data_IF_752463017025
#
_entry.id   IF_752463017025
#
_cell.length_a   1.000
_cell.length_b   1.000
_cell.length_c   1.000
_cell.angle_alpha   90.00
_cell.angle_beta   90.00
_cell.angle_gamma   90.00
#
_symmetry.space_group_name_H-M   'P 1'
#
loop_
_entity.id
_entity.type
_entity.pdbx_description
1 polymer ?
#
# COMPACT_ATOMS: atom_id res chain seq x y z
N UNK A 1 -33.93 45.51 57.21
CA UNK A 1 -33.78 44.12 57.59
C UNK A 1 -33.27 43.09 56.88
N UNK A 2 -32.24 42.40 57.27
CA UNK A 2 -31.66 41.13 57.09
C UNK A 2 -32.48 40.25 57.63
N UNK A 3 -33.39 39.16 56.83
CA UNK A 3 -33.91 38.19 57.33
C UNK A 3 -32.96 36.90 57.29
N UNK A 4 -32.55 36.61 58.44
CA UNK A 4 -31.71 35.35 58.87
C UNK A 4 -32.43 33.98 58.20
N UNK A 5 -31.64 33.07 57.27
CA UNK A 5 -32.38 32.15 56.99
C UNK A 5 -32.52 31.57 57.98
N UNK A 6 -33.91 30.15 57.84
CA UNK A 6 -34.59 29.40 58.85
C UNK A 6 -33.23 28.14 58.46
N UNK A 7 -32.95 27.30 59.51
CA UNK A 7 -32.15 26.43 59.31
C UNK A 7 -33.18 25.34 58.17
N UNK A 8 -34.76 25.55 58.07
CA UNK A 8 -34.83 24.37 56.69
C UNK A 8 -35.08 24.86 55.57
N UNK A 9 -34.72 25.79 55.47
CA UNK A 9 -34.55 26.81 54.12
C UNK A 9 -33.20 26.33 53.50
N UNK A 10 -31.70 26.19 54.87
CA UNK A 10 -31.25 25.70 54.33
C UNK A 10 -30.76 24.19 53.92
N UNK A 11 -31.31 23.74 54.73
CA UNK A 11 -31.48 21.99 54.27
C UNK A 11 -32.08 21.54 53.27
N UNK A 12 -33.01 22.40 53.06
CA UNK A 12 -34.03 22.04 51.54
C UNK A 12 -32.76 22.30 50.33
N UNK A 13 -32.22 23.91 50.49
CA UNK A 13 -31.62 24.45 49.19
C UNK A 13 -30.24 23.02 48.89
N UNK A 14 -29.44 22.66 50.32
CA UNK A 14 -28.60 21.59 49.83
C UNK A 14 -28.76 20.09 49.41
N UNK A 15 -30.10 19.86 49.75
CA UNK A 15 -30.68 18.68 49.31
C UNK A 15 -31.11 18.83 48.05
N UNK A 16 -31.24 20.17 47.67
CA UNK A 16 -31.53 20.41 46.06
C UNK A 16 -30.49 20.53 45.34
N UNK A 17 -29.32 21.19 45.71
CA UNK A 17 -28.24 21.46 45.48
C UNK A 17 -27.28 19.41 45.21
N UNK A 18 -27.44 18.78 46.09
CA UNK A 18 -27.02 17.49 45.79
C UNK A 18 -28.14 16.98 44.94
N UNK A 19 -29.01 16.86 44.65
CA UNK A 19 -29.67 16.29 43.30
C UNK A 19 -29.17 16.67 42.31
N UNK A 20 -29.10 18.15 42.33
CA UNK A 20 -28.54 18.50 40.64
C UNK A 20 -27.21 18.81 40.73
N UNK A 21 -26.55 18.45 41.17
CA UNK A 21 -24.96 18.12 41.20
C UNK A 21 -24.47 16.86 40.79
N UNK A 22 -26.18 15.90 41.70
CA UNK A 22 -25.74 14.30 41.13
C UNK A 22 -26.21 14.18 39.58
N UNK A 23 -26.84 15.07 39.29
CA UNK A 23 -27.62 15.23 37.63
C UNK A 23 -26.59 15.74 37.18
N UNK A 24 -25.87 16.72 37.24
CA UNK A 24 -24.57 17.14 36.56
C UNK A 24 -23.35 16.08 36.31
N UNK A 25 -23.13 15.45 37.10
CA UNK A 25 -22.49 14.37 37.60
C UNK A 25 -22.06 13.21 36.85
N UNK A 26 -23.45 12.77 36.32
CA UNK A 26 -24.03 11.98 35.49
C UNK A 26 -24.55 12.26 34.04
N UNK A 27 -24.35 13.80 33.80
CA UNK A 27 -24.46 13.80 32.57
C UNK A 27 -22.95 13.84 31.87
N UNK A 28 -21.90 14.97 32.72
CA UNK A 28 -20.65 15.21 32.60
C UNK A 28 -20.09 13.66 32.50
N UNK A 29 -20.37 12.71 33.05
CA UNK A 29 -19.55 11.87 32.57
C UNK A 29 -20.18 10.70 31.70
N UNK A 30 -21.37 10.69 30.69
CA UNK A 30 -21.76 10.45 30.00
C UNK A 30 -20.81 10.91 28.54
N UNK A 31 -21.03 11.92 28.94
CA UNK A 31 -20.42 13.37 28.04
C UNK A 31 -18.89 12.88 27.63
N UNK A 32 -18.03 12.85 28.93
CA UNK A 32 -16.84 12.35 28.41
C UNK A 32 -16.71 10.91 27.98
N UNK A 33 -17.34 10.21 28.63
CA UNK A 33 -17.21 8.50 27.76
C UNK A 33 -17.94 8.55 25.84
N UNK A 34 -18.60 9.34 25.60
CA UNK A 34 -19.44 9.28 24.34
C UNK A 34 -18.60 10.08 23.63
N UNK A 35 -17.36 10.96 24.24
CA UNK A 35 -16.65 12.16 23.43
C UNK A 35 -15.37 11.24 23.10
N UNK A 36 -14.73 10.56 24.36
CA UNK A 36 -13.46 9.55 24.13
C UNK A 36 -14.56 8.53 22.91
N UNK A 37 -15.12 7.88 22.95
CA UNK A 37 -15.51 6.94 21.52
C UNK A 37 -15.74 7.64 20.73
N UNK A 38 -16.58 8.83 20.35
CA UNK A 38 -16.29 9.35 19.15
C UNK A 38 -14.78 10.01 18.46
N UNK A 39 -14.15 10.41 19.32
CA UNK A 39 -12.78 10.55 19.10
C UNK A 39 -11.74 9.53 18.74
N UNK A 40 -11.73 8.49 19.33
CA UNK A 40 -11.60 7.19 18.97
C UNK A 40 -12.07 6.55 17.65
N UNK A 41 -13.13 6.90 17.41
CA UNK A 41 -13.75 6.40 16.30
C UNK A 41 -12.73 7.09 14.83
N UNK A 42 -13.12 8.65 15.00
CA UNK A 42 -12.44 8.95 14.12
C UNK A 42 -10.82 9.01 13.68
N UNK A 43 -10.22 8.88 14.94
CA UNK A 43 -8.55 8.57 14.71
C UNK A 43 -8.84 7.00 13.81
N UNK A 44 -9.68 6.10 13.70
CA UNK A 44 -9.77 4.86 13.13
C UNK A 44 -10.31 4.57 11.50
N UNK A 45 -10.80 5.72 11.22
CA UNK A 45 -11.61 5.91 10.34
C UNK A 45 -9.90 6.96 9.87
N UNK A 46 -9.50 7.57 9.80
CA UNK A 46 -8.30 8.34 9.33
C UNK A 46 -7.27 7.42 9.37
N UNK A 47 -6.82 6.52 10.59
CA UNK A 47 -6.08 5.73 9.80
C UNK A 47 -6.07 4.48 8.69
N UNK A 48 -7.51 3.76 8.65
CA UNK A 48 -7.75 3.22 7.83
C UNK A 48 -7.70 3.82 6.48
N UNK A 49 -8.32 5.03 5.98
CA UNK A 49 -8.30 5.97 5.06
C UNK A 49 -6.80 5.96 4.24
N UNK A 50 -6.28 6.65 5.63
CA UNK A 50 -4.26 7.12 5.59
C UNK A 50 -3.77 5.89 4.65
N UNK A 51 -3.95 4.42 5.52
CA UNK A 51 -3.46 3.02 4.72
C UNK A 51 -3.89 2.45 4.08
N UNK A 52 -5.15 2.56 3.39
CA UNK A 52 -5.61 2.36 2.61
C UNK A 52 -5.08 3.00 0.90
N UNK A 53 -4.94 4.55 1.52
CA UNK A 53 -4.21 5.42 0.28
C UNK A 53 -2.52 4.26 0.16
N UNK A 54 -2.34 4.37 1.13
CA UNK A 54 -0.92 4.16 0.67
C UNK A 54 -0.84 2.98 0.22
N UNK A 55 -1.44 1.60 0.85
CA UNK A 55 -0.96 0.07 -0.22
C UNK A 55 -1.70 0.63 -1.13
N UNK A 56 -2.81 1.66 -2.00
CA UNK A 56 -3.33 1.73 -3.02
C UNK A 56 -2.10 2.24 -3.73
N UNK A 57 -1.00 3.11 -3.40
CA UNK A 57 0.20 3.89 -4.09
C UNK A 57 1.46 2.66 -4.75
N UNK A 58 1.27 1.72 -3.66
CA UNK A 58 2.26 0.54 -3.50
C UNK A 58 1.73 -0.59 -4.40
N UNK A 59 0.63 -0.68 -4.64
CA UNK A 59 -0.36 -1.63 -6.02
C UNK A 59 -0.18 -0.54 -7.10
N UNK A 60 -0.29 0.74 -7.16
CA UNK A 60 0.03 1.02 -8.28
C UNK A 60 1.31 1.12 -8.80
N UNK A 61 2.36 1.18 -8.19
CA UNK A 61 3.97 1.52 -8.27
C UNK A 61 4.65 -0.42 -8.93
N UNK A 62 3.94 -1.27 -8.26
CA UNK A 62 4.08 -2.63 -8.27
C UNK A 62 4.11 -2.84 -9.88
N UNK A 63 4.69 -3.42 -10.20
CA UNK A 63 5.45 -3.70 -11.55
C UNK A 63 6.32 -2.79 -12.44
N UNK A 64 6.79 -1.84 -11.62
CA UNK A 64 7.48 -0.99 -12.27
C UNK A 64 9.06 -1.60 -12.51
N UNK A 65 9.60 -1.43 -13.41
CA UNK A 65 10.46 -2.14 -14.49
C UNK A 65 10.71 -3.34 -14.15
N UNK A 66 9.42 -4.53 -13.80
CA UNK A 66 9.69 -5.27 -14.27
C UNK A 66 9.49 -6.20 -15.20
N UNK A 67 10.13 -7.19 -16.17
CA UNK A 67 9.56 -7.62 -17.64
C UNK A 67 8.46 -8.81 -17.16
N UNK A 68 8.02 -8.72 -18.09
CA UNK A 68 6.37 -9.05 -18.58
C UNK A 68 6.05 -10.40 -17.81
N UNK A 69 7.20 -11.40 -18.39
CA UNK A 69 7.10 -12.71 -17.92
C UNK A 69 7.59 -12.97 -16.31
N UNK A 70 8.54 -11.91 -15.72
CA UNK A 70 8.48 -11.70 -14.40
C UNK A 70 6.75 -11.94 -13.65
N UNK A 71 6.68 -12.84 -12.47
CA UNK A 71 5.55 -12.08 -11.60
C UNK A 71 5.59 -10.95 -10.90
N UNK A 72 5.24 -9.85 -10.76
CA UNK A 72 4.91 -8.55 -10.37
C UNK A 72 4.28 -8.56 -9.20
N UNK A 73 3.30 -9.53 -8.87
CA UNK A 73 2.79 -9.93 -7.57
C UNK A 73 2.41 -11.46 -7.70
N UNK A 74 3.26 -11.51 -6.31
CA UNK A 74 2.13 -12.85 -5.49
C UNK A 74 1.23 -12.72 -4.80
N UNK A 75 0.41 -13.91 -4.78
CA UNK A 75 -0.59 -13.97 -3.26
C UNK A 75 -0.67 -15.04 -2.58
N UNK A 76 -0.47 -14.97 -1.92
CA UNK A 76 -1.13 -16.32 -0.89
C UNK A 76 -2.60 -16.04 -0.20
N UNK A 77 -3.47 -16.87 -0.51
CA UNK A 77 -5.35 -17.16 0.08
C UNK A 77 -4.97 -17.78 1.24
N UNK A 78 -5.67 -17.49 1.90
CA UNK A 78 -5.50 -17.94 3.37
C UNK A 78 -7.37 -18.35 3.69
N UNK A 79 -8.02 -19.08 3.25
CA UNK A 79 -8.99 -19.59 3.45
C UNK A 79 -9.51 -19.12 4.91
N UNK A 80 -8.36 -19.25 5.88
CA UNK A 80 -9.16 -19.03 7.18
C UNK A 80 -8.22 -17.74 7.87
N UNK A 81 -7.66 -17.41 7.39
CA UNK A 81 -7.02 -16.18 7.57
C UNK A 81 -6.84 -15.32 7.03
N UNK A 82 -5.99 -14.21 7.02
CA UNK A 82 -5.76 -13.40 6.97
C UNK A 82 -4.50 -13.81 5.45
N UNK A 83 -5.03 -12.78 4.40
CA UNK A 83 -4.34 -13.09 3.22
C UNK A 83 -3.23 -12.36 3.10
N UNK A 84 -2.02 -12.87 2.23
CA UNK A 84 -0.66 -11.93 2.04
C UNK A 84 -0.66 -11.91 0.62
N UNK A 85 0.60 -10.86 0.39
CA UNK A 85 0.43 -10.65 -1.37
C UNK A 85 2.41 -9.85 -0.68
N UNK A 86 3.07 -10.18 -2.11
CA UNK A 86 4.15 -9.92 -2.23
C UNK A 86 4.05 -8.77 -3.52
N UNK A 87 4.35 -7.49 -3.70
CA UNK A 87 4.63 -6.92 -4.41
C UNK A 87 5.94 -6.59 -4.74
N UNK A 88 6.41 -6.47 -6.09
CA UNK A 88 7.58 -6.65 -6.72
C UNK A 88 7.83 -5.57 -7.51
N UNK A 89 9.07 -4.44 -7.83
CA UNK A 89 9.19 -3.37 -8.53
C UNK A 89 8.43 -2.11 -8.05
N UNK A 90 8.36 -2.18 -6.67
CA UNK A 90 7.97 -1.19 -5.56
C UNK A 90 8.56 0.09 -5.26
N UNK A 91 9.76 0.17 -5.77
CA UNK A 91 11.01 0.79 -5.36
C UNK A 91 11.06 1.92 -6.02
N UNK A 92 9.74 2.64 -6.84
CA UNK A 92 9.91 3.84 -6.89
C UNK A 92 8.71 4.56 -6.09
N UNK A 93 8.06 4.01 -5.55
CA UNK A 93 7.11 3.99 -3.90
C UNK A 93 7.65 4.92 -2.83
N UNK A 94 7.57 4.01 -1.54
CA UNK A 94 8.12 4.65 -0.19
C UNK A 94 9.89 4.19 -0.13
N UNK A 95 10.46 3.40 -1.06
CA UNK A 95 11.45 3.22 -1.01
C UNK A 95 12.68 3.47 -2.10
N UNK A 96 12.16 4.87 -2.66
CA UNK A 96 13.08 5.51 -3.37
C UNK A 96 14.61 5.55 -3.36
N UNK A 97 14.81 5.70 -2.00
CA UNK A 97 16.52 5.67 -1.47
C UNK A 97 17.22 4.65 -2.01
N UNK A 98 16.51 3.52 -2.52
CA UNK A 98 17.22 2.45 -2.57
C UNK A 98 17.26 2.20 -4.14
N UNK A 99 16.25 3.03 -4.92
CA UNK A 99 16.17 2.62 -6.49
C UNK A 99 16.48 3.40 -6.84
N UNK A 100 17.42 3.27 -8.06
CA UNK A 100 17.60 4.71 -9.21
C UNK A 100 17.66 3.98 -10.37
N UNK A 101 17.01 5.04 -11.33
CA UNK A 101 16.54 4.54 -12.65
C UNK A 101 17.03 5.75 -13.56
N UNK A 102 17.15 5.80 -14.81
CA UNK A 102 17.18 6.54 -15.93
C UNK A 102 16.95 6.12 -17.08
N UNK A 103 16.12 7.21 -18.10
CA UNK A 103 15.79 6.82 -19.13
C UNK A 103 17.07 6.93 -20.23
N UNK A 104 17.17 5.79 -21.38
CA UNK A 104 18.20 6.24 -21.67
C UNK A 104 17.59 7.11 -22.81
N UNK A 105 18.93 8.13 -23.34
CA UNK A 105 18.85 9.49 -24.28
C UNK A 105 18.42 8.82 -25.92
N UNK A 106 19.67 8.22 -26.20
CA UNK A 106 20.09 7.63 -27.87
C UNK A 106 20.10 5.96 -27.90
N UNK A 107 19.78 5.58 -29.22
CA UNK A 107 19.91 4.41 -29.36
C UNK A 107 21.44 4.31 -29.19
N UNK A 108 21.98 2.67 -28.62
CA UNK A 108 23.30 2.64 -28.43
C UNK A 108 23.02 1.23 -29.13
N UNK A 109 23.91 0.96 -30.28
CA UNK A 109 24.00 -0.56 -31.09
C UNK A 109 25.47 -1.03 -30.75
N UNK A 110 25.72 -2.40 -30.15
CA UNK A 110 26.99 -3.24 -29.48
C UNK A 110 28.02 -2.51 -29.03
N UNK A 111 27.66 -1.64 -28.33
CA UNK A 111 28.82 -0.77 -27.34
C UNK A 111 28.60 -1.37 -25.64
N UNK A 112 29.81 -0.51 -25.14
CA UNK A 112 29.28 -0.75 -23.75
C UNK A 112 29.29 0.42 -22.94
N UNK A 113 29.09 1.43 -23.85
CA UNK A 113 28.76 2.83 -23.40
C UNK A 113 27.36 3.53 -23.44
N UNK A 114 26.24 3.40 -22.34
CA UNK A 114 25.02 3.84 -22.55
C UNK A 114 24.41 5.59 -22.23
N UNK A 115 23.89 6.03 -23.19
CA UNK A 115 23.56 7.53 -22.24
C UNK A 115 22.31 7.61 -21.65
N UNK A 116 22.40 7.82 -20.50
CA UNK A 116 21.10 8.23 -19.44
C UNK A 116 20.41 9.10 -18.96
N UNK A 117 19.17 9.85 -19.08
CA UNK A 117 18.86 11.16 -18.95
C UNK A 117 19.34 11.08 -16.87
N UNK A 118 20.37 12.52 -16.78
CA UNK A 118 20.60 12.99 -15.13
C UNK A 118 19.44 13.75 -15.05
N UNK A 119 18.51 13.13 -13.65
CA UNK A 119 17.78 13.83 -13.19
C UNK A 119 18.66 15.22 -12.33
N UNK A 120 17.96 16.69 -12.47
CA UNK A 120 17.76 17.22 -11.43
C UNK A 120 17.93 17.42 -10.20
N UNK A 121 18.23 16.64 -9.55
CA UNK A 121 17.53 16.59 -7.96
C UNK A 121 18.62 15.72 -7.01
N UNK A 122 18.98 15.51 -6.07
CA UNK A 122 19.79 15.49 -5.19
C UNK A 122 19.84 13.58 -4.62
N UNK A 123 19.12 13.01 -5.29
CA UNK A 123 18.85 11.13 -5.15
C UNK A 123 19.89 11.06 -5.76
N UNK A 124 20.29 10.06 -5.10
CA UNK A 124 21.77 9.39 -5.36
C UNK A 124 21.88 8.76 -7.13
N UNK A 125 22.28 9.22 -7.62
CA UNK A 125 23.03 8.70 -8.67
C UNK A 125 23.44 7.42 -8.70
N UNK A 126 23.23 7.00 -9.91
CA UNK A 126 24.03 5.94 -10.42
C UNK A 126 25.53 6.01 -9.76
N UNK A 127 26.23 4.74 -9.30
CA UNK A 127 27.42 4.78 -9.03
C UNK A 127 28.66 3.84 -9.30
N UNK A 128 29.86 3.94 -9.74
CA UNK A 128 30.64 2.61 -10.31
C UNK A 128 30.64 1.76 -8.89
N UNK A 129 30.38 0.39 -9.86
CA UNK A 129 30.07 -0.42 -9.12
C UNK A 129 28.90 -1.02 -8.78
N UNK A 130 27.73 -0.20 -9.32
CA UNK A 130 26.39 -0.95 -9.31
C UNK A 130 26.03 -1.59 -10.60
N UNK A 131 24.98 -2.53 -10.13
CA UNK A 131 24.39 -3.47 -10.71
C UNK A 131 23.51 -3.01 -11.20
N UNK A 132 23.20 -3.21 -12.43
CA UNK A 132 21.61 -2.69 -13.63
C UNK A 132 21.24 -3.65 -14.34
N UNK A 133 19.38 -3.24 -14.20
CA UNK A 133 19.17 -4.28 -15.43
C UNK A 133 18.35 -3.02 -16.47
N UNK A 134 18.36 -3.54 -17.75
CA UNK A 134 17.90 -2.44 -18.73
C UNK A 134 16.80 -3.11 -19.47
N UNK A 135 15.80 -2.76 -19.23
CA UNK A 135 13.99 -2.83 -19.75
C UNK A 135 13.72 -2.39 -20.94
N UNK A 136 13.67 -2.72 -22.01
CA UNK A 136 12.79 -1.84 -23.47
C UNK A 136 11.70 -1.22 -22.93
N UNK A 137 10.93 -0.77 -24.09
CA UNK A 137 9.75 0.03 -23.76
C UNK A 137 8.60 -0.86 -23.94
N UNK A 138 8.45 -2.35 -24.32
CA UNK A 138 7.85 -3.29 -24.46
C UNK A 138 7.94 -4.04 -22.92
N UNK A 139 8.41 -3.41 -22.27
CA UNK A 139 8.97 -4.31 -20.63
C UNK A 139 9.45 -6.22 -20.96
N UNK A 140 10.67 -6.09 -22.26
CA UNK A 140 11.25 -7.13 -22.62
C UNK A 140 12.51 -6.67 -21.68
N UNK A 141 13.25 -7.91 -21.26
CA UNK A 141 14.38 -7.91 -20.44
C UNK A 141 15.41 -8.00 -21.26
N UNK A 142 16.22 -6.61 -21.65
CA UNK A 142 17.33 -6.85 -22.44
C UNK A 142 18.70 -7.18 -21.56
N UNK A 143 19.08 -6.74 -20.79
CA UNK A 143 20.26 -7.49 -20.32
C UNK A 143 19.76 -7.36 -18.57
N UNK A 144 20.60 -8.23 -17.78
CA UNK A 144 20.08 -8.11 -16.46
C UNK A 144 22.20 -8.35 -15.93
N UNK A 145 21.80 -7.50 -14.85
CA UNK A 145 23.80 -7.49 -14.18
C UNK A 145 24.61 -7.35 -14.79
N UNK A 146 24.32 -5.92 -15.42
CA UNK A 146 25.25 -5.22 -16.04
C UNK A 146 25.95 -4.48 -14.86
N UNK A 147 27.59 -4.23 -15.12
CA UNK A 147 27.97 -3.65 -13.90
C UNK A 147 28.36 -2.03 -14.23
N UNK A 148 28.36 -1.04 -13.95
CA UNK A 148 28.61 0.24 -14.15
C UNK A 148 30.38 0.24 -13.53
N UNK A 149 31.06 0.43 -14.86
CA UNK A 149 32.64 0.29 -14.85
C UNK A 149 32.80 1.78 -14.80
N UNK A 150 32.61 3.00 -14.95
CA UNK A 150 32.75 4.06 -15.20
C UNK A 150 31.25 5.15 -15.06
N UNK A 151 31.87 6.11 -14.91
CA UNK A 151 30.32 7.36 -15.31
C UNK A 151 31.34 8.26 -15.34
N UNK A 152 30.48 9.16 -16.71
CA UNK A 152 31.06 10.25 -17.39
C UNK A 152 29.86 11.54 -17.04
N UNK A 153 29.82 12.41 -16.45
CA UNK A 153 28.64 13.57 -16.48
C UNK A 153 29.11 14.14 -17.99
N UNK A 154 27.93 14.01 -18.25
CA UNK A 154 28.00 14.64 -20.20
C UNK A 154 26.82 15.76 -20.41
N UNK A 155 26.77 16.95 -20.97
CA UNK A 155 26.00 17.34 -21.24
C UNK A 155 25.34 16.87 -22.83
N UNK A 156 24.36 16.54 -23.24
CA UNK A 156 24.02 15.80 -24.50
C UNK A 156 23.18 17.20 -25.42
N UNK A 157 23.55 17.46 -26.44
CA UNK A 157 22.69 18.64 -27.24
C UNK A 157 22.07 17.33 -28.45
N UNK A 158 20.45 17.14 -28.39
CA UNK A 158 19.38 16.88 -29.08
C UNK A 158 18.90 18.54 -29.83
N UNK A 159 19.05 18.54 -30.98
CA UNK A 159 19.11 19.84 -31.77
C UNK A 159 18.27 21.03 -31.01
N UNK A 160 17.58 21.71 -30.62
CA UNK A 160 17.52 22.99 -29.98
C UNK A 160 17.54 22.83 -28.54
N UNK A 161 17.85 21.40 -27.81
CA UNK A 161 17.38 21.47 -26.02
C UNK A 161 18.94 20.84 -25.79
N UNK A 162 19.68 21.19 -24.79
CA UNK A 162 20.46 20.25 -24.15
C UNK A 162 20.01 19.88 -22.94
N UNK A 163 20.19 18.29 -22.93
CA UNK A 163 20.04 17.56 -21.86
C UNK A 163 21.34 17.35 -21.38
N UNK A 164 21.11 17.44 -19.67
CA UNK A 164 22.00 17.04 -18.58
C UNK A 164 22.09 15.23 -18.90
N UNK A 165 22.92 14.51 -18.79
CA UNK A 165 22.97 13.09 -18.91
C UNK A 165 24.14 12.62 -18.36
N UNK A 166 24.15 10.95 -17.89
CA UNK A 166 25.47 10.68 -17.36
C UNK A 166 25.66 9.23 -18.37
N UNK A 167 27.34 9.99 -18.92
CA UNK A 167 27.32 8.28 -19.63
C UNK A 167 27.94 7.30 -18.68
N UNK A 168 26.95 6.06 -18.86
CA UNK A 168 27.81 5.31 -18.24
C UNK A 168 28.02 4.25 -19.48
N UNK A 169 29.74 3.59 -18.26
CA UNK A 169 30.28 2.53 -19.04
C UNK A 169 30.37 1.18 -18.50
N UNK A 170 29.75 0.32 -18.90
CA UNK A 170 29.60 -1.23 -18.50
C UNK A 170 30.25 -2.36 -18.98
N UNK A 171 30.25 -3.48 -17.94
CA UNK A 171 31.33 -4.30 -18.28
C UNK A 171 30.95 -5.72 -19.65
N UNK A 172 30.38 -5.04 -20.12
CA UNK A 172 29.47 -5.93 -21.58
C UNK A 172 29.14 -4.76 -22.90
N UNK A 173 29.20 -5.47 -24.15
CA UNK A 173 28.49 -4.76 -24.95
C UNK A 173 26.95 -5.08 -24.86
N UNK A 174 26.29 -3.84 -25.45
CA UNK A 174 24.45 -3.85 -25.56
C UNK A 174 23.80 -3.13 -26.77
N UNK A 175 23.03 -3.58 -26.81
CA UNK A 175 22.22 -2.82 -28.19
C UNK A 175 21.15 -2.17 -27.39
N UNK A 176 21.01 -0.89 -26.86
CA UNK A 176 19.87 -0.58 -26.60
C UNK A 176 18.71 1.07 -27.26
N UNK A 177 17.44 0.68 -27.02
CA UNK A 177 16.54 1.34 -28.12
C UNK A 177 16.34 2.72 -27.11
N UNK A 178 16.48 4.39 -27.56
CA UNK A 178 16.16 5.23 -27.03
C UNK A 178 14.93 4.86 -26.45
N UNK A 179 14.65 5.67 -24.92
CA UNK A 179 13.68 5.46 -24.54
C UNK A 179 13.49 4.09 -23.28
N UNK A 180 14.52 3.09 -23.31
CA UNK A 180 14.58 2.04 -22.57
C UNK A 180 14.88 2.55 -21.13
N UNK A 181 14.54 1.90 -20.15
CA UNK A 181 15.02 2.38 -19.03
C UNK A 181 15.71 1.76 -18.24
N UNK A 182 17.10 2.48 -17.99
CA UNK A 182 17.78 1.79 -16.89
C UNK A 182 17.30 1.83 -15.43
N UNK A 183 17.49 1.01 -14.40
CA UNK A 183 17.35 0.61 -13.23
C UNK A 183 17.95 0.19 -12.47
N UNK A 184 19.00 0.61 -11.06
CA UNK A 184 19.14 -0.15 -10.16
C UNK A 184 18.27 -0.95 -9.59
N UNK A 185 18.38 -2.18 -9.73
CA UNK A 185 17.11 -3.23 -8.79
C UNK A 185 17.97 -3.37 -7.38
N UNK A 186 17.08 -2.98 -6.13
CA UNK A 186 17.27 -3.75 -4.94
C UNK A 186 16.41 -4.85 -4.49
N UNK A 187 17.66 -5.72 -3.68
CA UNK A 187 17.22 -7.01 -4.00
C UNK A 187 15.87 -7.01 -3.22
N UNK A 188 15.51 -6.08 -2.07
CA UNK A 188 13.93 -6.76 -1.12
C UNK A 188 13.14 -5.99 -1.84
N UNK A 189 13.20 -4.40 -2.84
CA UNK A 189 11.87 -3.99 -3.44
C UNK A 189 12.15 -4.76 -4.84
N UNK A 190 12.94 -5.13 -5.39
CA UNK A 190 12.69 -5.58 -7.24
C UNK A 190 13.18 -7.11 -7.09
N UNK A 191 13.36 -7.80 -6.43
CA UNK A 191 13.66 -9.26 -6.87
C UNK A 191 12.80 -10.08 -5.76
N UNK A 192 12.90 -10.07 -4.34
CA UNK A 192 12.28 -10.94 -3.48
C UNK A 192 10.54 -10.14 -3.65
N UNK A 193 10.36 -8.22 -3.53
CA UNK A 193 9.13 -7.55 -3.61
C UNK A 193 9.06 -7.74 -1.86
N UNK A 194 7.99 -6.33 -1.55
CA UNK A 194 7.53 -5.99 -0.21
C UNK A 194 6.29 -6.98 0.23
N UNK A 195 6.14 -7.78 1.18
CA UNK A 195 5.64 -8.84 1.43
C UNK A 195 4.36 -7.83 2.50
N UNK A 196 2.82 -7.95 2.08
CA UNK A 196 1.97 -7.48 3.43
C UNK A 196 1.46 -8.89 4.06
N UNK A 197 2.17 -8.79 5.43
CA UNK A 197 1.40 -9.80 6.44
C UNK A 197 0.91 -9.16 7.49
N UNK A 198 -0.33 -10.17 7.73
CA UNK A 198 -0.87 -9.52 9.33
C UNK A 198 -0.28 -10.53 10.27
N UNK A 199 0.68 -9.76 11.55
CA UNK A 199 1.23 -10.37 12.46
C UNK A 199 0.61 -9.83 13.44
N UNK A 200 -0.18 -10.21 14.49
CA UNK A 200 -0.83 -10.40 15.98
C UNK A 200 -1.33 -9.15 16.00
N UNK A 201 -2.51 -9.06 14.91
CA UNK A 201 -2.98 -7.38 14.24
C UNK A 201 -2.30 -6.26 14.37
N UNK A 202 -1.05 -6.53 13.79
CA UNK A 202 -0.58 -5.72 13.12
C UNK A 202 -0.38 -5.86 12.12
N UNK A 203 -1.28 -5.18 10.63
CA UNK A 203 -0.18 -5.35 9.80
C UNK A 203 1.03 -4.96 9.01
N UNK A 204 1.98 -5.49 8.80
CA UNK A 204 3.40 -5.31 8.30
C UNK A 204 3.38 -5.24 7.00
N UNK A 205 4.51 -4.41 6.58
CA UNK A 205 5.04 -3.90 5.43
C UNK A 205 6.23 -4.48 5.33
N UNK A 206 7.14 -5.76 4.39
CA UNK A 206 8.02 -6.16 5.07
C UNK A 206 8.17 -5.88 6.51
N UNK A 207 9.26 -6.18 6.58
CA UNK A 207 9.51 -5.56 8.21
C UNK A 207 9.09 -3.90 9.01
N UNK A 208 8.53 -3.43 8.53
CA UNK A 208 7.91 -2.19 8.83
C UNK A 208 6.53 -2.06 9.39
N UNK A 209 6.16 -1.97 10.33
CA UNK A 209 4.71 -1.47 10.99
C UNK A 209 4.04 -0.23 10.28
N UNK A 210 2.46 -0.97 9.18
CA UNK A 210 2.15 -0.27 8.59
C UNK A 210 0.81 -0.04 9.15
N UNK A 211 0.32 -0.90 9.72
CA UNK A 211 -1.03 -0.58 10.47
C UNK A 211 -0.93 -1.38 11.44
N UNK A 212 -1.43 -0.93 12.65
CA UNK A 212 -1.77 -1.33 13.97
C UNK A 212 -3.62 -1.75 14.13
N UNK A 213 -4.14 -2.56 15.09
CA UNK A 213 -5.06 -3.28 15.38
C UNK A 213 -5.75 -3.32 13.87
N UNK A 214 -5.46 -4.27 12.94
CA UNK A 214 -6.10 -4.92 11.50
C UNK A 214 -6.45 -6.50 12.08
N UNK A 215 -7.96 -6.99 12.03
CA UNK A 215 -8.13 -7.87 12.85
C UNK A 215 -7.70 -9.23 11.91
N UNK A 216 -8.28 -8.21 10.54
CA UNK A 216 -7.89 -9.48 8.75
C UNK A 216 -8.09 -8.28 7.86
N UNK A 217 -6.94 -9.04 6.65
CA UNK A 217 -7.21 -8.56 5.15
C UNK A 217 -7.19 -9.32 4.01
N UNK A 218 -7.71 -9.41 3.20
CA UNK A 218 -8.10 -9.77 1.89
C UNK A 218 -7.84 -9.45 0.54
N UNK A 219 -7.55 -10.50 -0.43
CA UNK A 219 -7.00 -9.81 -1.50
C UNK A 219 -8.09 -9.97 -2.59
N UNK A 220 -8.69 -9.49 -3.74
CA UNK A 220 -9.27 -10.11 -4.91
C UNK A 220 -8.96 -9.84 -5.93
N UNK A 221 -8.79 -10.18 -6.76
CA UNK A 221 -8.10 -10.49 -8.51
C UNK A 221 -9.06 -10.20 -9.38
N UNK A 222 -9.50 -9.01 -10.15
CA UNK A 222 -10.43 -8.93 -11.02
C UNK A 222 -9.73 -8.91 -12.33
N UNK A 223 -9.99 -9.71 -13.25
CA UNK A 223 -9.28 -10.26 -14.13
C UNK A 223 -10.74 -10.28 -15.61
N UNK A 224 -10.40 -9.09 -16.51
CA UNK A 224 -11.25 -8.77 -17.73
C UNK A 224 -10.83 -10.20 -18.61
N UNK A 225 -11.67 -11.46 -18.35
CA UNK A 225 -11.42 -12.44 -19.13
C UNK A 225 -12.36 -12.56 -20.71
N UNK A 226 -12.89 -11.48 -20.74
CA UNK A 226 -13.80 -11.42 -22.13
C UNK A 226 -13.56 -10.59 -23.02
N UNK A 227 -13.09 -9.24 -22.20
CA UNK A 227 -11.89 -8.32 -23.00
C UNK A 227 -13.50 -7.32 -23.27
N UNK A 228 -14.85 -7.47 -22.18
CA UNK A 228 -15.79 -6.27 -22.45
C UNK A 228 -15.38 -5.09 -21.83
N UNK A 229 -14.79 -4.89 -21.14
CA UNK A 229 -14.35 -3.50 -20.42
C UNK A 229 -14.78 -3.66 -19.14
N UNK A 230 -15.32 -4.27 -17.83
CA UNK A 230 -16.20 -4.53 -16.98
C UNK A 230 -15.38 -5.91 -16.34
N UNK A 231 -15.73 -5.88 -14.95
CA UNK A 231 -15.75 -6.95 -14.36
C UNK A 231 -16.77 -7.25 -13.63
N UNK A 232 -17.09 -8.47 -13.87
CA UNK A 232 -18.34 -9.41 -13.69
C UNK A 232 -17.92 -10.43 -12.20
N UNK A 233 -18.67 -10.28 -11.21
CA UNK A 233 -18.47 -11.32 -10.03
C UNK A 233 -17.87 -12.53 -10.47
N UNK A 234 -18.00 -13.17 -11.74
CA UNK A 234 -17.27 -14.22 -11.75
C UNK A 234 -15.74 -14.11 -12.12
N UNK A 235 -15.74 -12.73 -12.44
CA UNK A 235 -14.34 -12.31 -13.07
C UNK A 235 -13.34 -12.13 -11.30
N UNK A 236 -13.62 -11.91 -10.72
CA UNK A 236 -13.03 -12.13 -8.90
C UNK A 236 -12.37 -13.37 -8.83
N UNK A 237 -11.21 -13.11 -8.29
CA UNK A 237 -10.23 -14.39 -7.61
C UNK A 237 -9.63 -13.90 -6.79
N UNK A 238 -10.06 -15.03 -5.64
CA UNK A 238 -9.18 -14.63 -4.24
C UNK A 238 -7.88 -15.13 -4.20
N UNK A 239 -7.55 -15.71 -5.33
CA UNK A 239 -6.09 -16.69 -5.64
C UNK A 239 -5.90 -16.29 -7.25
N UNK A 240 -4.31 -15.62 -7.17
CA UNK A 240 -3.71 -15.57 -8.80
C UNK A 240 -3.63 -16.82 -9.35
N UNK A 241 -3.54 -17.97 -8.66
CA UNK A 241 -3.32 -19.24 -9.41
C UNK A 241 -4.69 -19.93 -9.93
N UNK A 242 -5.74 -19.21 -9.40
CA UNK A 242 -6.81 -19.78 -9.82
C UNK A 242 -7.86 -19.09 -11.02
N UNK A 243 -6.93 -18.32 -11.47
CA UNK A 243 -7.85 -17.29 -12.75
C UNK A 243 -7.27 -18.37 -14.22
N UNK A 244 -8.24 -18.70 -14.65
CA UNK A 244 -8.29 -19.41 -16.13
C UNK A 244 -7.31 -19.51 -17.00
N UNK A 245 -6.48 -20.26 -17.12
CA UNK A 245 -5.20 -19.80 -17.97
C UNK A 245 -4.05 -19.05 -17.27
N UNK A 246 -3.70 -18.40 -16.07
CA UNK A 246 -3.04 -17.78 -15.34
C UNK A 246 -1.82 -17.86 -15.89
N UNK A 247 -0.97 -17.00 -16.29
CA UNK A 247 0.36 -16.90 -16.46
C UNK A 247 0.86 -15.75 -16.32
N UNK A 248 2.08 -15.09 -15.91
CA UNK A 248 2.56 -13.70 -15.13
C UNK A 248 1.91 -12.57 -16.53
N UNK A 249 2.36 -13.33 -17.82
CA UNK A 249 1.77 -12.45 -18.61
C UNK A 249 0.42 -11.85 -18.96
N UNK A 250 -0.38 -12.75 -18.15
CA UNK A 250 -1.78 -12.61 -18.32
C UNK A 250 -2.12 -11.13 -17.58
N UNK A 251 -1.42 -10.54 -16.64
CA UNK A 251 -1.79 -9.29 -16.08
C UNK A 251 -1.39 -8.26 -16.48
N UNK A 252 -0.63 -8.42 -17.95
CA UNK A 252 -0.45 -7.77 -18.85
C UNK A 252 -1.49 -7.32 -20.18
N UNK A 253 -1.97 -8.36 -20.41
CA UNK A 253 -2.31 -8.91 -21.68
C UNK A 253 -3.77 -8.34 -21.48
N UNK A 254 -4.84 -8.42 -20.09
CA UNK A 254 -5.81 -8.00 -19.76
C UNK A 254 -6.06 -7.25 -18.84
N UNK A 255 -7.59 -6.07 -18.77
CA UNK A 255 -7.49 -4.97 -17.75
C UNK A 255 -7.41 -5.85 -16.51
N UNK A 256 -6.52 -5.61 -15.28
CA UNK A 256 -6.55 -6.30 -14.02
C UNK A 256 -7.05 -5.18 -12.96
N UNK A 257 -7.79 -5.71 -11.84
CA UNK A 257 -7.57 -4.79 -10.77
C UNK A 257 -7.41 -5.48 -9.74
N UNK A 258 -7.30 -4.77 -8.55
CA UNK A 258 -7.24 -5.79 -7.05
C UNK A 258 -7.95 -4.91 -5.74
N UNK A 259 -8.85 -5.65 -5.62
CA UNK A 259 -9.45 -5.04 -4.54
C UNK A 259 -8.69 -5.57 -3.37
N UNK A 260 -8.63 -4.70 -2.61
CA UNK A 260 -7.81 -4.98 -1.29
C UNK A 260 -8.93 -4.43 0.29
N UNK A 261 -8.93 -5.56 0.85
CA UNK A 261 -9.73 -5.08 2.20
C UNK A 261 -9.60 -5.42 3.12
N UNK A 262 -9.84 -4.81 4.33
CA UNK A 262 -9.42 -5.21 5.83
C UNK A 262 -10.34 -4.11 7.05
N UNK A 263 -10.32 -5.36 7.55
CA UNK A 263 -10.99 -4.55 8.95
C UNK A 263 -9.89 -4.11 9.95
N UNK A 264 -10.32 -3.29 10.53
CA UNK A 264 -9.54 -2.48 11.88
C UNK A 264 -10.75 -2.60 13.10
N UNK A 265 -9.83 -2.65 14.44
CA UNK A 265 -10.46 -2.89 15.75
C UNK A 265 -10.38 -1.62 16.46
N UNK A 266 -11.27 -0.93 17.28
CA UNK A 266 -10.92 -0.10 18.39
C UNK A 266 -9.98 -0.15 19.41
N UNK A 267 -8.90 0.30 19.46
CA UNK A 267 -7.41 -0.04 20.39
C UNK A 267 -8.01 -0.73 21.67
N UNK A 268 -9.21 -0.27 22.09
CA UNK A 268 -9.96 -1.27 23.41
C UNK A 268 -11.12 -1.75 23.28
N UNK A 269 -11.34 -2.89 24.10
CA UNK A 269 -13.12 -3.25 24.37
C UNK A 269 -13.82 -1.84 24.81
N UNK A 270 -15.06 -1.65 24.04
CA UNK A 270 -16.29 -0.52 24.38
C UNK A 270 -17.26 -1.20 25.14
N UNK A 271 -17.38 -1.24 26.24
CA UNK A 271 -17.65 -1.68 27.61
C UNK A 271 -19.44 -1.67 27.18
N UNK A 272 -19.94 -0.18 26.53
CA UNK A 272 -21.46 -0.34 25.83
C UNK A 272 -21.80 -0.63 24.77
N UNK A 273 -20.67 -1.30 24.28
CA UNK A 273 -20.73 -2.10 22.24
C UNK A 273 -20.97 -3.07 22.37
N UNK A 274 -21.80 -3.25 21.34
CA UNK A 274 -22.18 -4.77 21.48
C UNK A 274 -21.91 -4.67 19.68
N UNK A 275 -20.92 -5.60 18.89
CA UNK A 275 -20.98 -5.84 17.33
C UNK A 275 -22.51 -6.48 17.13
N UNK A 276 -23.33 -5.95 16.02
CA UNK A 276 -24.21 -6.97 16.01
C UNK A 276 -24.96 -8.33 15.87
N UNK A 277 -23.45 -8.61 14.73
CA UNK A 277 -23.56 -10.38 14.21
C UNK A 277 -22.12 -10.76 15.45
N UNK A 278 -22.97 -12.11 14.56
CA UNK A 278 -22.28 -13.36 15.33
C UNK A 278 -20.82 -13.57 14.55
N UNK A 279 -20.48 -13.37 13.62
CA UNK A 279 -19.42 -13.19 12.64
C UNK A 279 -18.76 -12.37 11.66
N UNK A 280 -18.00 -12.69 11.47
CA UNK A 280 -17.63 -11.32 10.10
C UNK A 280 -17.58 -11.64 8.64
N UNK A 281 -17.55 -11.28 8.07
CA UNK A 281 -16.98 -11.87 6.14
C UNK A 281 -16.20 -10.42 5.88
N UNK A 282 -15.01 -10.84 5.12
CA UNK A 282 -14.37 -10.08 4.17
C UNK A 282 -13.76 -10.82 3.41
N UNK A 283 -14.58 -10.32 2.12
CA UNK A 283 -13.99 -11.05 0.61
C UNK A 283 -14.41 -13.09 1.15
N UNK A 284 -14.02 -13.73 0.66
CA UNK A 284 -13.70 -15.42 0.93
C UNK A 284 -13.76 -16.09 2.13
N UNK A 285 -12.95 -14.68 3.52
CA UNK A 285 -12.76 -15.42 4.74
C UNK A 285 -14.28 -14.86 5.51
N UNK A 286 -14.70 -16.57 6.79
CA UNK A 286 -15.33 -15.81 7.54
C UNK A 286 -15.29 -16.35 8.53
N UNK A 287 -14.82 -15.86 9.59
CA UNK A 287 -15.26 -15.82 11.46
C UNK A 287 -15.48 -15.82 12.04
N UNK A 288 -16.40 -16.61 13.36
CA UNK A 288 -16.99 -16.00 14.14
C UNK A 288 -16.18 -15.17 15.63
N UNK A 289 -17.33 -14.31 16.16
CA UNK A 289 -17.07 -13.08 17.24
C UNK A 289 -17.44 -14.06 18.59
N UNK A 290 -16.45 -14.22 19.46
CA UNK A 290 -16.66 -14.08 20.67
C UNK A 290 -17.44 -13.39 21.19
N UNK A 291 -18.09 -13.56 22.23
CA UNK A 291 -19.07 -12.47 23.30
C UNK A 291 -17.81 -10.91 23.61
N UNK A 292 -16.46 -11.52 24.01
CA UNK A 292 -15.26 -10.59 23.94
C UNK A 292 -14.93 -9.54 22.94
N UNK A 293 -14.94 -10.34 21.41
CA UNK A 293 -14.69 -9.75 19.97
C UNK A 293 -15.91 -8.84 19.89
N UNK A 294 -16.86 -8.30 20.05
CA UNK A 294 -18.05 -8.14 20.12
C UNK A 294 -17.71 -6.78 20.72
N UNK A 295 -16.88 -7.04 21.87
CA UNK A 295 -16.79 -5.34 22.60
C UNK A 295 -16.02 -4.75 21.98
N UNK A 296 -15.39 -5.22 20.66
CA UNK A 296 -14.63 -4.32 19.84
C UNK A 296 -15.42 -3.20 18.53
N UNK A 297 -15.15 -2.01 18.37
CA UNK A 297 -15.73 -1.69 16.86
C UNK A 297 -15.07 -2.33 15.84
N UNK A 298 -15.84 -2.41 14.75
CA UNK A 298 -14.87 -2.92 13.65
C UNK A 298 -15.45 -1.34 12.40
N UNK A 299 -14.18 -1.68 12.10
CA UNK A 299 -14.15 -0.27 10.74
C UNK A 299 -13.70 -1.30 9.54
N UNK A 300 -14.81 -1.46 8.69
CA UNK A 300 -14.72 -2.43 7.26
C UNK A 300 -14.02 -1.09 6.02
N UNK A 301 -12.72 -1.54 5.34
CA UNK A 301 -12.82 -0.91 4.75
C UNK A 301 -11.91 -1.61 3.46
N UNK A 302 -12.50 -1.05 2.11
CA UNK A 302 -12.23 -1.82 0.78
C UNK A 302 -11.79 -0.87 -0.64
N UNK A 303 -10.68 -1.25 -1.05
CA UNK A 303 -10.78 -0.33 -2.68
C UNK A 303 -10.22 -1.75 -3.38
N UNK A 304 -10.63 -0.61 -4.99
CA UNK A 304 -10.64 -1.64 -6.15
C UNK A 304 -9.48 -0.30 -6.51
N UNK A 305 -8.18 -1.08 -7.07
CA UNK A 305 -6.79 -0.29 -7.70
C UNK A 305 -6.78 -0.98 -8.78
N UNK A 306 -6.18 0.21 -9.75
CA UNK A 306 -5.60 -0.62 -11.06
C UNK A 306 -4.37 -0.38 -11.50
N UNK A 307 -3.41 -1.62 -11.40
CA UNK A 307 -2.28 -1.36 -11.09
C UNK A 307 -1.53 -1.10 -12.42
N UNK A 308 -1.07 0.26 -12.59
CA UNK A 308 -0.75 0.64 -14.20
C UNK A 308 0.41 0.06 -14.64
N UNK A 309 1.24 -0.69 -13.96
CA UNK A 309 2.74 -0.69 -14.69
C UNK A 309 2.51 -2.18 -14.73
N UNK A 310 1.50 -3.21 -14.17
CA UNK A 310 1.06 -4.57 -14.83
C UNK A 310 0.43 -4.31 -15.95
N UNK A 311 -0.22 -3.47 -16.43
CA UNK A 311 -1.23 -3.47 -17.72
C UNK A 311 -0.46 -2.98 -18.69
N UNK A 312 -0.90 -3.05 -19.85
CA UNK A 312 -1.04 -2.26 -21.48
C UNK A 312 -1.98 -1.47 -21.79
#
# INVERSE_FOLDING_TARGET
MKRGMTLVEMLVSLTIMMIVLGAIYSVLNIQQTKSLNVQETSVLHTDAQVALTLLRWDLFMAGYGIARHTPSIASTNNANAADQITLRGVGLGFETDYTDWAPVIERVSASNEILVYRFNDSTPAFEVGDTIIIVDQEKRLLDSNCVISQIDSIVHSVAEFTLDGFKLRIDRAISVDKGSLVFRPDRNTYGNGIDYTLVSNTLMRGNQVFLENVEDIQFAYGVDLNDDGTFQDAEWFNELSSIPGYSPRMLYEHRTAIRSAFVMLSERMLRDYNYPADACTLEDHIYALSELDKKYKRNFVSAITWPRNIQD
#
